data_IF_671521229238
#
_entry.id   IF_671521229238
#
_cell.length_a   1.000
_cell.length_b   1.000
_cell.length_c   1.000
_cell.angle_alpha   90.00
_cell.angle_beta   90.00
_cell.angle_gamma   90.00
#
_symmetry.space_group_name_H-M   'P 1'
#
loop_
_entity.id
_entity.type
_entity.pdbx_description
1 polymer ?
#
# COMPACT_ATOMS: atom_id res chain seq x y z
N UNK A 1 -23.48 -11.69 1.51
CA UNK A 1 -22.54 -11.37 1.96
C UNK A 1 -22.57 -9.70 2.16
N UNK A 2 -22.80 -9.02 3.47
CA UNK A 2 -23.09 -7.70 3.22
C UNK A 2 -21.46 -6.75 3.60
N UNK A 3 -21.32 -6.02 2.49
CA UNK A 3 -20.82 -5.29 2.13
C UNK A 3 -20.80 -4.60 3.86
N UNK A 4 -20.29 -4.87 5.02
CA UNK A 4 -19.72 -4.41 5.76
C UNK A 4 -18.64 -3.02 5.57
N UNK A 5 -19.44 -2.00 5.30
CA UNK A 5 -18.55 -1.01 5.27
C UNK A 5 -17.68 -0.60 6.20
N UNK A 6 -15.58 -1.17 5.91
CA UNK A 6 -14.93 -1.25 7.43
C UNK A 6 -14.96 0.55 7.72
N UNK A 7 -15.34 -0.12 8.97
CA UNK A 7 -15.01 1.57 9.81
C UNK A 7 -13.51 1.96 9.59
N UNK A 8 -13.76 3.31 9.01
CA UNK A 8 -12.50 3.87 8.79
C UNK A 8 -11.76 3.66 9.99
N UNK A 9 -9.79 2.70 9.51
CA UNK A 9 -8.86 2.38 10.16
C UNK A 9 -8.26 3.41 10.02
N UNK A 10 -7.16 3.73 11.27
CA UNK A 10 -6.17 4.60 11.77
C UNK A 10 -4.97 4.47 10.00
N UNK A 11 -4.84 2.56 10.52
CA UNK A 11 -3.94 2.47 9.63
C UNK A 11 -4.38 2.95 7.71
N UNK A 12 -5.79 1.75 7.52
CA UNK A 12 -5.94 2.63 6.20
C UNK A 12 -6.46 3.64 5.57
N UNK A 13 -6.63 4.63 6.81
CA UNK A 13 -6.66 6.56 6.86
C UNK A 13 -4.59 6.54 6.36
N UNK A 14 -4.09 6.37 6.84
CA UNK A 14 -2.49 6.38 6.35
C UNK A 14 -2.21 5.79 5.51
N UNK A 15 -2.59 4.82 4.94
CA UNK A 15 -2.51 3.93 3.21
C UNK A 15 -2.98 5.35 2.51
N UNK A 16 -4.14 5.41 3.01
CA UNK A 16 -5.08 6.14 1.70
C UNK A 16 -4.61 7.72 1.98
N UNK A 17 -3.68 8.53 2.50
CA UNK A 17 -3.01 9.40 2.58
C UNK A 17 -1.68 8.75 1.61
N UNK A 18 -1.19 8.33 2.12
CA UNK A 18 0.06 8.17 1.30
C UNK A 18 -0.28 7.49 0.11
N UNK A 19 -0.82 6.62 -0.23
CA UNK A 19 -1.33 6.30 -1.73
C UNK A 19 -1.34 7.97 -2.68
N UNK A 20 -2.19 9.00 -1.31
CA UNK A 20 -2.53 10.10 -2.57
C UNK A 20 -0.96 10.86 -2.77
N UNK A 21 -0.79 11.04 -1.80
CA UNK A 21 0.73 11.62 -1.81
C UNK A 21 1.98 10.84 -2.92
N UNK A 22 1.86 9.86 -2.92
CA UNK A 22 3.05 9.03 -3.74
C UNK A 22 2.80 8.60 -5.06
N UNK A 23 1.78 7.88 -4.94
CA UNK A 23 1.44 7.01 -5.71
C UNK A 23 -0.06 6.97 -6.82
N UNK A 24 -0.82 7.37 -6.41
CA UNK A 24 -1.87 7.82 -7.23
C UNK A 24 -2.91 9.61 -6.69
N UNK A 25 -2.69 10.07 -8.07
CA UNK A 25 -2.80 12.00 -7.68
C UNK A 25 -4.39 12.34 -7.81
N UNK A 26 -4.88 11.48 -8.74
CA UNK A 26 -5.77 12.24 -9.37
C UNK A 26 -7.41 11.94 -8.74
N UNK A 27 -8.06 13.04 -8.74
CA UNK A 27 -9.28 12.57 -8.46
C UNK A 27 -10.18 12.35 -8.84
N UNK A 28 -10.92 11.94 -8.71
CA UNK A 28 -12.44 11.20 -9.46
C UNK A 28 -13.41 11.61 -9.70
N UNK A 29 -13.84 11.75 -10.74
CA UNK A 29 -14.98 13.35 -11.87
C UNK A 29 -15.99 12.12 -12.63
N UNK A 30 -17.48 12.72 -12.45
CA UNK A 30 -17.79 12.06 -13.52
C UNK A 30 -17.60 12.89 -14.77
N UNK A 31 -16.63 12.94 -15.96
CA UNK A 31 -16.84 13.40 -16.93
C UNK A 31 -16.80 12.74 -18.14
N UNK A 32 -17.52 13.05 -19.12
CA UNK A 32 -17.13 12.37 -20.76
C UNK A 32 -15.87 13.13 -20.96
N UNK A 33 -15.54 12.27 -21.20
CA UNK A 33 -14.03 12.51 -22.42
C UNK A 33 -14.10 13.48 -23.58
N UNK A 34 -13.63 14.78 -23.98
CA UNK A 34 -13.93 15.67 -24.97
C UNK A 34 -12.57 14.96 -26.12
N UNK A 35 -12.79 15.34 -27.47
CA UNK A 35 -12.06 14.66 -28.19
C UNK A 35 -11.02 15.70 -28.23
N UNK A 36 -10.77 17.32 -27.81
CA UNK A 36 -9.68 17.97 -27.96
C UNK A 36 -8.83 18.08 -26.94
N UNK A 37 -8.74 17.03 -25.92
CA UNK A 37 -8.31 16.79 -24.60
C UNK A 37 -7.57 15.26 -24.51
N UNK A 38 -8.12 14.47 -25.57
CA UNK A 38 -8.30 13.00 -24.74
C UNK A 38 -8.35 12.31 -26.26
N UNK A 39 -7.47 11.08 -25.88
CA UNK A 39 -7.09 10.23 -27.39
C UNK A 39 -7.49 8.58 -27.09
N UNK A 40 -8.28 8.49 -28.02
CA UNK A 40 -8.79 6.55 -27.80
C UNK A 40 -7.78 5.78 -27.48
N UNK A 41 -7.51 5.20 -27.09
CA UNK A 41 -6.91 3.81 -27.51
C UNK A 41 -7.36 2.17 -26.65
N UNK A 42 -6.81 1.35 -27.74
CA UNK A 42 -7.69 -0.33 -27.28
C UNK A 42 -6.25 -0.83 -26.23
N UNK A 43 -5.66 -0.14 -24.98
CA UNK A 43 -5.13 -0.69 -24.25
C UNK A 43 -4.54 -1.98 -23.64
N UNK A 44 -4.08 -2.39 -24.05
CA UNK A 44 -3.67 -4.16 -23.87
C UNK A 44 -2.83 -4.13 -22.48
N UNK A 45 -1.73 -3.35 -22.48
CA UNK A 45 -1.08 -3.46 -21.83
C UNK A 45 0.11 -2.78 -21.13
N UNK A 46 0.61 -2.80 -20.17
CA UNK A 46 1.95 -1.46 -20.09
C UNK A 46 3.42 -2.36 -20.12
N UNK A 47 4.13 -1.89 -20.64
CA UNK A 47 5.92 -2.42 -19.91
C UNK A 47 6.83 -1.00 -19.60
N UNK A 48 6.83 -1.63 -18.48
CA UNK A 48 7.93 -0.95 -17.12
C UNK A 48 9.51 -1.02 -17.78
N UNK A 49 10.16 -0.23 -18.59
CA UNK A 49 11.50 -0.56 -18.84
C UNK A 49 12.72 0.15 -17.80
N UNK A 50 12.90 -0.64 -17.06
CA UNK A 50 14.18 -0.66 -16.36
C UNK A 50 15.37 0.18 -16.58
N UNK A 51 15.78 1.37 -16.43
CA UNK A 51 16.92 2.06 -16.97
C UNK A 51 18.15 2.04 -16.82
N UNK A 52 18.69 0.88 -15.71
CA UNK A 52 20.00 0.01 -15.30
C UNK A 52 20.04 -0.95 -15.78
N UNK A 53 19.22 -1.96 -15.58
CA UNK A 53 19.18 -3.28 -15.87
C UNK A 53 19.27 -3.55 -17.68
N UNK A 54 17.96 -2.72 -17.83
CA UNK A 54 17.45 -2.82 -19.20
C UNK A 54 16.22 -3.89 -19.20
N UNK A 55 15.67 -4.57 -17.94
CA UNK A 55 14.87 -5.60 -17.75
C UNK A 55 13.01 -5.21 -18.32
N UNK A 56 12.52 -5.53 -19.01
CA UNK A 56 11.07 -5.19 -18.85
C UNK A 56 10.07 -5.98 -18.09
N UNK A 57 9.36 -5.11 -17.61
CA UNK A 57 8.18 -5.71 -16.85
C UNK A 57 6.97 -5.95 -17.22
N UNK A 58 6.02 -6.50 -18.10
CA UNK A 58 5.42 -6.16 -18.66
C UNK A 58 3.77 -6.61 -17.41
N UNK A 59 2.78 -5.43 -17.51
CA UNK A 59 1.61 -5.62 -16.91
C UNK A 59 0.87 -5.82 -17.83
N UNK A 60 0.06 -6.66 -17.81
CA UNK A 60 -1.44 -7.07 -18.82
C UNK A 60 -2.79 -6.22 -18.51
N UNK A 61 -3.38 -5.64 -18.75
CA UNK A 61 -4.54 -5.00 -18.36
C UNK A 61 -5.81 -5.82 -18.52
N UNK A 62 -6.51 -5.31 -17.68
CA UNK A 62 -7.92 -6.36 -18.42
C UNK A 62 -9.01 -5.33 -19.53
N UNK A 63 -8.74 -6.30 -20.68
CA UNK A 63 -9.75 -5.62 -21.84
C UNK A 63 -11.17 -4.96 -21.90
N UNK A 64 -11.17 -3.85 -21.17
CA UNK A 64 -12.36 -2.76 -20.75
C UNK A 64 -12.74 -1.75 -21.91
N UNK A 65 -12.56 -2.19 -22.93
CA UNK A 65 -12.53 -1.55 -24.54
C UNK A 65 -11.96 -0.45 -24.90
N UNK A 66 -12.35 0.78 -24.99
CA UNK A 66 -11.58 2.19 -25.31
C UNK A 66 -11.06 2.95 -23.76
N UNK A 67 -9.77 3.44 -23.97
CA UNK A 67 -9.02 4.38 -22.75
C UNK A 67 -8.56 5.65 -23.55
N UNK A 68 -9.44 6.24 -22.42
CA UNK A 68 -8.77 7.66 -22.98
C UNK A 68 -7.70 8.22 -22.08
N UNK A 69 -6.69 8.68 -22.98
CA UNK A 69 -5.46 9.20 -22.70
C UNK A 69 -5.11 10.94 -22.62
N UNK A 70 -5.04 11.64 -21.85
CA UNK A 70 -5.05 13.04 -22.04
C UNK A 70 -3.97 13.48 -22.60
N UNK A 71 -3.74 14.22 -23.61
CA UNK A 71 -2.94 14.77 -24.41
C UNK A 71 -1.28 14.63 -23.74
N UNK A 72 -1.29 15.74 -23.08
CA UNK A 72 0.31 15.49 -22.35
C UNK A 72 0.91 14.50 -21.96
N UNK A 73 -0.12 13.78 -22.32
CA UNK A 73 0.47 11.72 -21.53
C UNK A 73 0.89 11.38 -23.14
N UNK A 74 0.03 11.30 -24.09
CA UNK A 74 -0.19 10.89 -25.01
C UNK A 74 1.27 11.59 -25.74
N UNK A 75 1.78 12.53 -25.72
CA UNK A 75 2.74 13.05 -25.71
C UNK A 75 4.37 12.38 -25.28
N UNK A 76 4.36 12.37 -23.66
CA UNK A 76 5.47 11.19 -23.61
C UNK A 76 5.60 9.93 -24.32
N UNK A 77 4.17 9.68 -23.82
CA UNK A 77 4.20 7.79 -25.00
C UNK A 77 4.75 7.90 -26.14
N UNK A 78 4.70 9.00 -27.29
CA UNK A 78 4.91 9.02 -28.34
C UNK A 78 6.95 8.79 -28.38
N UNK A 79 6.78 10.15 -27.54
CA UNK A 79 8.28 10.08 -27.57
C UNK A 79 9.24 8.63 -26.82
N UNK A 80 8.44 7.75 -26.20
CA UNK A 80 9.18 6.53 -25.76
C UNK A 80 9.21 5.62 -26.91
N UNK A 81 7.85 5.75 -27.90
CA UNK A 81 8.26 4.89 -28.60
C UNK A 81 9.10 5.50 -29.81
N UNK A 82 9.40 6.64 -30.29
CA UNK A 82 9.94 7.05 -30.72
C UNK A 82 11.92 6.62 -30.11
N UNK A 83 11.72 6.65 -28.31
CA UNK A 83 12.64 6.26 -27.74
C UNK A 83 13.47 5.28 -28.25
N UNK A 84 12.39 3.83 -28.43
CA UNK A 84 12.46 2.25 -28.32
C UNK A 84 12.33 2.17 -30.08
N UNK A 85 12.65 2.67 -31.16
CA UNK A 85 12.23 2.81 -32.33
C UNK A 85 11.34 1.69 -32.34
N UNK A 86 10.22 2.02 -31.82
CA UNK A 86 8.92 1.21 -32.05
C UNK A 86 7.95 2.28 -33.10
N UNK A 87 6.85 0.88 -33.54
CA UNK A 87 5.98 2.18 -34.50
C UNK A 87 4.75 2.50 -33.84
N UNK A 88 4.09 3.33 -33.60
CA UNK A 88 3.10 4.00 -33.18
C UNK A 88 2.04 3.17 -33.55
N UNK A 89 1.12 2.80 -32.91
CA UNK A 89 -0.35 2.08 -33.40
C UNK A 89 -1.02 2.51 -34.19
N UNK A 90 -2.10 2.37 -34.84
CA UNK A 90 -3.24 3.39 -35.07
C UNK A 90 -3.89 3.84 -33.96
N UNK A 91 -4.12 4.75 -33.08
CA UNK A 91 -4.58 4.88 -32.41
C UNK A 91 -6.28 4.53 -32.02
N UNK A 92 -6.67 4.02 -31.52
CA UNK A 92 -8.33 3.83 -31.06
C UNK A 92 -8.70 2.51 -32.47
N UNK A 93 -7.74 1.68 -33.21
CA UNK A 93 -8.04 0.82 -34.17
C UNK A 93 -6.94 -0.49 -33.72
N UNK A 94 -6.22 -0.28 -33.47
CA UNK A 94 -4.72 -1.46 -32.96
C UNK A 94 -4.42 -1.16 -31.33
N UNK A 95 -4.28 -2.48 -31.48
CA UNK A 95 -3.54 -2.77 -29.82
C UNK A 95 -2.65 -1.75 -29.48
N UNK A 96 -2.48 -1.19 -27.81
CA UNK A 96 -1.82 -0.17 -27.71
C UNK A 96 -0.86 -0.81 -26.68
N UNK A 97 0.42 -0.32 -26.48
CA UNK A 97 1.17 -0.82 -25.15
C UNK A 97 1.60 0.42 -24.92
N UNK A 98 1.28 0.66 -23.29
CA UNK A 98 1.97 1.82 -22.32
C UNK A 98 3.42 1.54 -22.08
N UNK A 99 4.24 2.70 -22.23
CA UNK A 99 5.39 2.73 -21.84
C UNK A 99 6.24 3.22 -20.68
N UNK A 100 6.89 2.86 -19.47
CA UNK A 100 7.14 3.56 -18.53
C UNK A 100 8.23 3.11 -18.16
N UNK A 101 9.40 4.55 -17.96
CA UNK A 101 11.00 4.42 -17.39
C UNK A 101 10.62 4.36 -16.31
N UNK A 102 11.82 3.60 -15.31
CA UNK A 102 12.58 3.70 -14.38
C UNK A 102 12.92 2.43 -13.64
N UNK A 103 12.76 2.07 -12.47
CA UNK A 103 13.20 1.52 -12.47
C UNK A 103 13.03 0.24 -11.44
N UNK A 104 13.27 -0.91 -11.42
CA UNK A 104 12.75 -2.99 -10.86
C UNK A 104 13.48 -2.28 -9.40
N UNK A 105 13.18 -3.23 -8.36
CA UNK A 105 12.90 -2.80 -6.96
C UNK A 105 14.43 -3.21 -6.84
N UNK A 106 14.91 -4.26 -7.70
CA UNK A 106 16.56 -4.47 -7.28
C UNK A 106 17.60 -3.64 -7.81
N UNK A 107 17.32 -2.72 -8.81
CA UNK A 107 18.19 -1.45 -9.53
C UNK A 107 17.39 -0.54 -8.34
N UNK A 108 16.27 -0.09 -8.26
CA UNK A 108 16.05 0.95 -7.42
C UNK A 108 17.03 1.38 -6.14
N UNK A 109 17.25 0.02 -5.24
CA UNK A 109 18.54 0.28 -4.30
C UNK A 109 19.45 0.46 -4.48
N UNK A 110 20.07 0.80 -5.35
CA UNK A 110 21.08 1.34 -5.91
C UNK A 110 21.60 2.33 -6.22
N UNK A 111 20.24 3.20 -6.55
CA UNK A 111 20.04 4.65 -7.59
C UNK A 111 18.95 5.28 -6.92
N UNK A 112 18.40 4.71 -6.00
CA UNK A 112 17.37 5.92 -5.00
C UNK A 112 17.81 6.32 -4.11
N UNK A 113 19.00 6.73 -3.74
CA UNK A 113 19.96 6.40 -2.22
C UNK A 113 20.69 8.43 -2.73
N UNK A 114 20.45 9.34 -1.79
CA UNK A 114 21.61 10.13 -2.30
C UNK A 114 21.62 10.95 -3.19
N UNK A 115 20.30 10.98 -3.96
CA UNK A 115 20.18 11.54 -5.16
C UNK A 115 19.68 13.36 -4.95
N UNK A 116 18.71 13.37 -4.39
CA UNK A 116 18.60 14.58 -3.88
C UNK A 116 17.74 15.23 -2.77
N UNK A 117 17.34 15.84 -2.21
CA UNK A 117 16.74 16.31 -0.93
C UNK A 117 15.03 15.99 -1.01
N UNK A 118 14.82 16.40 -2.63
CA UNK A 118 13.17 15.77 -2.62
C UNK A 118 13.50 14.02 -2.55
N UNK A 119 14.02 13.36 -3.14
CA UNK A 119 14.24 11.82 -3.10
C UNK A 119 14.53 11.56 -1.64
N UNK A 120 15.47 12.28 -0.76
CA UNK A 120 15.48 11.45 0.43
C UNK A 120 14.35 11.59 0.94
N UNK A 121 13.43 13.22 0.91
CA UNK A 121 12.25 12.92 1.22
C UNK A 121 11.07 11.54 1.18
N UNK A 122 11.30 11.34 -0.22
CA UNK A 122 10.06 10.09 -0.63
C UNK A 122 10.99 8.91 -0.25
N UNK A 123 12.32 8.82 0.01
CA UNK A 123 12.65 7.59 0.97
C UNK A 123 12.47 7.37 2.21
N UNK A 124 12.53 8.25 2.94
CA UNK A 124 12.50 8.77 4.48
C UNK A 124 11.08 8.44 5.05
N UNK A 125 9.96 9.36 3.60
CA UNK A 125 8.55 8.84 3.50
C UNK A 125 7.88 7.51 3.55
N UNK A 126 9.11 6.65 2.56
CA UNK A 126 7.97 5.20 2.10
C UNK A 126 8.92 3.95 3.04
N UNK A 127 9.39 4.49 3.77
CA UNK A 127 10.04 3.99 5.28
C UNK A 127 9.55 4.57 6.09
N UNK A 128 8.98 5.38 6.73
CA UNK A 128 7.80 5.52 7.61
C UNK A 128 6.24 5.10 7.81
N UNK A 129 6.01 4.76 6.17
CA UNK A 129 4.53 3.93 6.05
C UNK A 129 4.98 2.27 5.99
N UNK A 130 6.28 1.79 5.64
CA UNK A 130 6.88 0.80 6.59
C UNK A 130 6.45 0.68 7.85
N UNK A 131 7.44 1.35 8.52
CA UNK A 131 6.93 1.31 10.11
C UNK A 131 5.34 1.56 10.29
N UNK A 132 4.59 2.30 9.91
CA UNK A 132 2.82 2.11 9.83
C UNK A 132 2.62 0.69 9.72
N UNK A 133 2.77 0.14 8.80
CA UNK A 133 2.27 -1.36 7.83
C UNK A 133 3.08 -2.38 9.26
N UNK A 134 4.40 -2.11 9.38
CA UNK A 134 5.42 -3.17 10.46
C UNK A 134 4.64 -3.22 11.56
N UNK A 135 4.07 -2.21 11.97
CA UNK A 135 3.39 -1.96 13.49
C UNK A 135 2.08 -3.04 13.52
N UNK A 136 1.67 -3.35 12.43
CA UNK A 136 0.44 -4.24 12.33
C UNK A 136 0.78 -5.68 12.46
N UNK A 137 1.93 -5.78 11.70
CA UNK A 137 2.38 -7.15 11.25
C UNK A 137 3.23 -7.47 12.61
N UNK A 138 3.59 -6.76 13.40
CA UNK A 138 4.25 -7.56 14.47
C UNK A 138 3.32 -7.56 15.86
N UNK A 139 2.23 -6.30 15.81
CA UNK A 139 1.60 -6.76 17.02
C UNK A 139 0.58 -7.92 16.76
N UNK A 140 -0.01 -8.29 15.05
CA UNK A 140 -0.88 -9.46 14.94
C UNK A 140 0.24 -10.77 15.23
N UNK A 141 1.84 -10.73 15.07
CA UNK A 141 2.40 -12.09 15.15
C UNK A 141 2.79 -12.12 16.71
N UNK A 142 2.42 -10.82 17.59
CA UNK A 142 2.79 -11.23 18.75
C UNK A 142 1.10 -11.72 19.61
N UNK A 143 0.09 -11.05 19.06
CA UNK A 143 -0.92 -11.82 19.42
C UNK A 143 -1.09 -13.13 19.26
N UNK A 144 -0.48 -13.31 18.04
CA UNK A 144 -0.73 -15.34 17.42
C UNK A 144 0.24 -15.93 18.69
N UNK A 145 1.69 -15.09 19.17
CA UNK A 145 2.36 -16.06 19.88
C UNK A 145 1.47 -16.49 21.12
N UNK A 146 1.21 -15.04 21.45
CA UNK A 146 0.68 -15.11 23.06
C UNK A 146 -0.22 -16.48 23.41
N UNK A 147 -1.54 -16.10 22.33
CA UNK A 147 -2.76 -17.18 21.94
C UNK A 147 -2.21 -18.55 22.03
N UNK A 148 -0.96 -19.11 21.12
CA UNK A 148 -0.55 -20.20 20.79
C UNK A 148 -0.10 -20.60 22.58
N UNK A 149 1.35 -19.58 22.76
CA UNK A 149 1.62 -20.33 24.19
C UNK A 149 0.66 -20.26 25.73
N UNK A 150 -0.37 -19.86 25.28
CA UNK A 150 -1.60 -20.08 26.37
C UNK A 150 -2.33 -21.04 25.63
N UNK A 151 -2.63 -21.38 24.90
CA UNK A 151 -3.36 -22.71 24.53
C UNK A 151 -2.34 -24.09 24.96
N UNK A 152 -1.24 -24.19 24.76
CA UNK A 152 -0.54 -24.93 24.68
C UNK A 152 0.57 -25.07 26.23
N UNK A 153 0.13 -24.60 26.58
CA UNK A 153 0.61 -24.28 28.55
C UNK A 153 -0.96 -24.97 29.70
N UNK A 154 -1.81 -25.35 28.64
CA UNK A 154 -2.84 -25.73 29.41
C UNK A 154 -2.73 -27.52 28.98
N UNK A 155 -2.34 -28.60 30.30
CA UNK A 155 -1.98 -29.79 30.12
C UNK A 155 -3.40 -30.51 30.43
N UNK A 156 -4.64 -30.07 31.02
CA UNK A 156 -5.62 -30.84 31.61
C UNK A 156 -6.48 -30.03 31.60
N UNK A 157 -8.26 -30.90 30.74
CA UNK A 157 -9.26 -30.19 31.04
C UNK A 157 -9.63 -29.38 32.28
N UNK A 158 -9.07 -29.91 33.33
CA UNK A 158 -9.20 -29.46 34.78
C UNK A 158 -8.82 -28.23 35.15
N UNK A 159 -8.04 -27.81 34.39
CA UNK A 159 -7.32 -26.24 34.37
C UNK A 159 -8.30 -25.32 34.04
N UNK A 160 -9.68 -25.73 32.66
CA UNK A 160 -10.81 -25.13 32.37
C UNK A 160 -12.16 -25.05 32.46
N UNK A 161 -12.14 -25.77 33.98
CA UNK A 161 -13.84 -26.45 34.36
C UNK A 161 -14.41 -25.28 34.38
N UNK A 162 -13.86 -24.05 35.12
CA UNK A 162 -14.38 -23.21 35.24
C UNK A 162 -14.57 -21.78 34.42
N UNK A 163 -14.03 -22.01 33.19
CA UNK A 163 -14.38 -21.21 32.10
C UNK A 163 -15.57 -21.63 30.76
N UNK A 164 -15.92 -20.60 30.69
CA UNK A 164 -17.33 -20.81 29.62
C UNK A 164 -17.19 -21.19 28.36
N UNK A 165 -17.28 -22.51 28.09
CA UNK A 165 -16.83 -22.73 26.71
C UNK A 165 -17.39 -23.24 25.52
N UNK A 166 -19.06 -22.83 26.21
CA UNK A 166 -20.17 -23.31 25.30
C UNK A 166 -20.56 -22.73 23.96
N UNK A 167 -19.55 -21.30 24.50
CA UNK A 167 -20.81 -20.44 22.81
C UNK A 167 -19.07 -20.04 22.34
N UNK A 168 -19.85 -19.86 21.15
CA UNK A 168 -18.03 -19.07 20.23
C UNK A 168 -17.61 -17.73 20.67
N UNK A 169 -19.05 -16.82 21.53
CA UNK A 169 -18.90 -15.83 21.96
C UNK A 169 -18.07 -16.07 23.12
N UNK A 170 -18.11 -16.61 24.16
CA UNK A 170 -17.71 -17.08 24.94
C UNK A 170 -16.44 -17.76 24.60
N UNK A 171 -15.63 -18.32 23.96
CA UNK A 171 -14.58 -18.54 23.81
C UNK A 171 -13.56 -17.19 23.01
N UNK A 172 -14.49 -16.70 22.24
CA UNK A 172 -13.52 -15.30 21.82
C UNK A 172 -13.24 -14.35 22.51
N UNK A 173 -14.42 -14.37 23.82
CA UNK A 173 -14.00 -13.25 24.96
C UNK A 173 -12.73 -13.86 26.34
N UNK A 174 -12.92 -15.24 25.93
CA UNK A 174 -11.46 -15.66 26.69
C UNK A 174 -10.02 -15.67 26.21
N UNK A 175 -10.36 -15.96 24.92
CA UNK A 175 -9.29 -15.55 24.29
C UNK A 175 -8.44 -14.04 24.26
N UNK A 176 -9.58 -13.27 23.86
CA UNK A 176 -9.55 -11.44 24.04
C UNK A 176 -8.95 -11.25 25.06
N UNK A 177 -9.55 -11.96 26.56
CA UNK A 177 -9.03 -11.58 28.07
C UNK A 177 -7.18 -12.15 27.78
N UNK A 178 -7.20 -13.21 27.47
CA UNK A 178 -4.98 -13.61 27.09
C UNK A 178 -4.85 -12.57 26.69
N UNK A 179 -5.09 -11.66 25.65
CA UNK A 179 -4.57 -10.67 24.56
C UNK A 179 -4.22 -9.50 25.72
N UNK A 180 -5.72 -9.23 26.11
CA UNK A 180 -5.34 -7.95 27.01
C UNK A 180 -4.49 -8.54 28.59
N UNK A 181 -4.30 -9.33 28.58
CA UNK A 181 -3.86 -10.03 29.70
C UNK A 181 -2.05 -9.11 29.20
N UNK A 182 -1.45 -9.03 27.73
CA UNK A 182 -0.34 -9.37 27.51
C UNK A 182 -0.06 -7.77 26.96
N UNK A 183 -1.08 -6.70 27.86
CA UNK A 183 -0.82 -5.42 27.73
C UNK A 183 0.63 -4.85 27.43
N UNK A 184 1.59 -4.89 28.72
CA UNK A 184 3.30 -4.60 28.36
C UNK A 184 3.75 -4.98 27.45
N UNK A 185 3.55 -5.93 26.70
CA UNK A 185 4.48 -6.67 25.82
C UNK A 185 3.90 -5.78 24.38
N UNK A 186 2.75 -5.12 24.08
CA UNK A 186 2.21 -4.77 23.31
C UNK A 186 2.56 -3.30 23.52
N UNK A 187 2.83 -2.59 24.65
CA UNK A 187 3.10 -1.37 24.67
C UNK A 187 4.77 -1.02 24.55
N UNK A 188 5.07 -2.33 24.70
CA UNK A 188 6.75 -2.01 24.39
C UNK A 188 6.74 -2.39 22.60
N UNK A 189 6.03 -2.85 21.91
CA UNK A 189 6.31 -2.73 20.09
C UNK A 189 5.87 -1.44 20.03
N UNK A 190 4.78 -0.63 21.01
CA UNK A 190 4.24 0.82 20.25
C UNK A 190 5.21 2.22 20.73
N UNK A 191 5.81 1.78 21.77
CA UNK A 191 7.10 2.78 22.32
C UNK A 191 8.11 2.67 21.02
N UNK A 192 8.47 1.46 20.65
CA UNK A 192 9.84 1.37 19.60
C UNK A 192 8.88 2.02 18.36
N UNK A 193 7.50 1.53 17.87
CA UNK A 193 7.33 2.07 17.20
C UNK A 193 6.40 4.01 17.02
N UNK A 194 6.72 4.33 18.15
CA UNK A 194 6.61 5.70 18.20
C UNK A 194 7.50 6.73 18.43
N UNK A 195 9.12 6.33 19.10
CA UNK A 195 10.35 6.61 18.89
C UNK A 195 10.63 6.93 17.48
N UNK A 196 10.56 5.53 16.77
CA UNK A 196 11.22 5.72 15.25
C UNK A 196 10.05 6.74 14.49
N UNK A 197 8.65 6.62 14.54
CA UNK A 197 8.30 7.92 13.90
C UNK A 197 8.46 8.74 14.34
N UNK A 198 8.18 9.33 15.78
CA UNK A 198 8.50 10.62 15.51
C UNK A 198 10.06 11.16 15.03
N UNK A 199 11.47 10.34 15.39
CA UNK A 199 12.53 10.67 14.85
C UNK A 199 12.24 10.65 12.96
N UNK A 200 11.27 9.46 12.71
CA UNK A 200 11.18 9.93 10.98
C UNK A 200 10.69 11.31 10.63
N UNK A 201 9.26 11.87 11.51
CA UNK A 201 8.65 13.02 11.21
C UNK A 201 9.67 14.06 11.43
N UNK A 202 10.39 14.48 12.31
CA UNK A 202 11.45 15.12 12.60
C UNK A 202 12.68 15.19 11.23
N UNK A 203 12.87 14.23 10.89
CA UNK A 203 13.75 14.04 9.59
C UNK A 203 13.33 14.88 8.21
N UNK A 204 11.93 13.84 8.21
CA UNK A 204 11.38 14.71 6.86
C UNK A 204 10.65 16.01 6.84
N UNK A 205 10.45 16.21 8.04
CA UNK A 205 10.39 18.09 8.21
C UNK A 205 11.22 18.77 8.02
N UNK A 206 12.54 18.31 8.57
CA UNK A 206 13.69 19.13 8.42
C UNK A 206 13.87 19.23 6.71
N UNK A 207 14.12 17.90 6.11
CA UNK A 207 14.70 17.72 4.74
C UNK A 207 13.75 18.88 3.81
N UNK A 208 12.27 18.66 4.56
CA UNK A 208 11.24 19.62 3.38
C UNK A 208 11.44 21.15 3.64
N UNK A 209 11.75 21.80 4.77
CA UNK A 209 12.09 22.95 5.28
C UNK A 209 12.98 23.65 4.50
N UNK A 210 13.82 22.31 3.98
CA UNK A 210 15.06 22.99 2.84
C UNK A 210 14.72 23.31 1.63
N UNK A 211 13.66 22.50 1.11
CA UNK A 211 13.29 22.70 -0.26
C UNK A 211 12.44 23.59 -0.63
N UNK A 212 13.04 25.13 -1.73
CA UNK A 212 12.28 26.11 -1.37
C UNK A 212 11.18 25.77 -2.72
N UNK A 213 10.73 25.52 -3.33
CA UNK A 213 9.78 24.67 -4.19
C UNK A 213 8.75 23.79 -3.63
N UNK A 214 7.18 24.49 -3.92
CA UNK A 214 5.96 23.96 -3.78
C UNK A 214 5.92 22.13 -3.44
N UNK A 215 7.01 21.59 -5.03
CA UNK A 215 7.26 20.69 -4.77
C UNK A 215 8.56 20.35 -5.42
N UNK A 216 8.66 18.71 -5.41
CA UNK A 216 9.86 17.93 -6.07
C UNK A 216 9.95 16.64 -6.83
N UNK A 217 10.59 16.63 -7.13
CA UNK A 217 11.48 14.96 -8.35
C UNK A 217 11.70 14.23 -7.55
N UNK A 218 10.74 12.54 -7.63
CA UNK A 218 11.58 11.37 -6.58
C UNK A 218 11.45 10.38 -7.50
N UNK A 219 11.64 9.38 -7.14
CA UNK A 219 11.22 8.29 -7.68
C UNK A 219 10.52 7.40 -6.13
N UNK A 220 9.36 7.08 -6.55
CA UNK A 220 7.77 6.60 -5.95
C UNK A 220 7.96 5.10 -6.41
N UNK A 221 7.47 4.16 -5.61
CA UNK A 221 7.33 2.57 -5.45
C UNK A 221 6.07 2.62 -5.89
N UNK A 222 5.57 1.94 -6.96
CA UNK A 222 4.66 2.31 -7.94
C UNK A 222 4.41 0.20 -7.93
N UNK A 223 3.17 -0.15 -7.21
CA UNK A 223 2.99 -1.45 -7.45
C UNK A 223 2.78 -1.97 -8.94
N UNK A 224 2.70 -2.82 -9.55
CA UNK A 224 2.15 -3.25 -10.38
C UNK A 224 0.84 -3.30 -11.05
N UNK A 225 0.05 -4.30 -9.40
CA UNK A 225 -1.41 -4.23 -9.21
C UNK A 225 -2.55 -3.00 -9.08
N UNK A 226 -1.39 -1.99 -8.90
CA UNK A 226 -2.87 -0.67 -8.55
C UNK A 226 -2.98 -0.73 -9.86
N UNK A 227 -3.96 0.17 -10.30
CA UNK A 227 -4.87 0.71 -11.11
C UNK A 227 -3.80 1.33 -12.06
N UNK A 228 -4.09 1.82 -13.15
CA UNK A 228 -3.52 3.31 -13.56
C UNK A 228 -4.36 4.08 -14.40
N UNK A 229 -4.17 5.41 -13.60
CA UNK A 229 -4.72 6.51 -14.51
C UNK A 229 -4.03 7.44 -15.67
N UNK A 230 -4.86 7.73 -16.76
CA UNK A 230 -4.41 7.86 -18.49
C UNK A 230 -4.29 9.90 -17.65
N UNK A 231 -4.53 10.18 -17.15
CA UNK A 231 -4.59 11.69 -16.88
C UNK A 231 -3.89 11.82 -15.10
N UNK A 232 -3.02 13.14 -15.24
CA UNK A 232 -2.32 13.05 -14.45
C UNK A 232 -3.06 13.98 -13.08
N UNK A 233 -4.30 14.53 -13.07
CA UNK A 233 -4.97 15.31 -12.63
C UNK A 233 -6.62 14.76 -12.35
N UNK A 234 -6.58 13.47 -13.08
CA UNK A 234 -8.29 13.20 -12.72
C UNK A 234 -8.41 11.88 -13.21
N UNK A 235 -9.48 10.96 -12.37
CA UNK A 235 -9.50 9.81 -12.78
C UNK A 235 -10.91 9.72 -12.93
N UNK A 236 -11.05 8.89 -14.09
CA UNK A 236 -12.72 8.54 -14.17
C UNK A 236 -12.64 7.37 -15.00
N UNK A 237 -14.03 6.70 -15.17
CA UNK A 237 -14.19 5.03 -15.66
C UNK A 237 -13.61 5.07 -17.25
N UNK A 238 -13.58 5.85 -17.91
CA UNK A 238 -12.87 6.27 -19.38
C UNK A 238 -11.08 6.43 -19.44
N UNK A 239 -10.64 6.41 -17.86
CA UNK A 239 -9.36 7.17 -18.02
C UNK A 239 -8.49 6.52 -17.56
N UNK A 240 -9.16 4.81 -16.53
CA UNK A 240 -8.35 4.01 -15.81
C UNK A 240 -8.55 2.93 -16.72
N UNK A 241 -6.93 2.06 -16.56
CA UNK A 241 -6.75 0.38 -16.30
C UNK A 241 -6.82 0.00 -15.44
N UNK A 242 -7.12 -1.42 -15.23
CA UNK A 242 -6.93 -2.08 -14.00
C UNK A 242 -6.25 -3.32 -14.63
N UNK A 243 -5.08 -3.74 -13.69
CA UNK A 243 -4.19 -5.03 -13.93
C UNK A 243 -4.92 -6.49 -14.01
N UNK A 244 -4.46 -7.35 -14.73
CA UNK A 244 -5.19 -8.60 -14.69
C UNK A 244 -4.96 -9.25 -13.05
N UNK A 245 -5.57 -10.06 -12.88
CA UNK A 245 -5.60 -10.65 -11.75
C UNK A 245 -4.71 -11.54 -11.49
N UNK A 246 -3.69 -11.88 -12.75
CA UNK A 246 -2.80 -12.82 -12.49
C UNK A 246 -1.30 -11.52 -12.70
N UNK A 247 -1.60 -10.60 -12.94
CA UNK A 247 0.01 -9.87 -12.72
C UNK A 247 0.78 -10.38 -11.52
N UNK A 248 1.65 -10.02 -11.18
CA UNK A 248 2.63 -10.72 -10.36
C UNK A 248 2.67 -8.84 -9.39
N UNK A 249 2.55 -9.69 -8.45
CA UNK A 249 2.39 -8.12 -7.31
C UNK A 249 4.24 -7.36 -7.28
N UNK A 250 4.55 -6.98 -7.60
CA UNK A 250 6.26 -6.04 -8.00
C UNK A 250 5.89 -4.33 -7.82
N UNK A 251 6.79 -3.86 -7.00
CA UNK A 251 7.30 -2.57 -7.22
C UNK A 251 8.11 -2.16 -8.46
N UNK A 252 7.68 -1.60 -9.32
CA UNK A 252 8.40 -0.55 -9.85
C UNK A 252 8.65 0.87 -9.61
N UNK A 253 9.68 1.33 -9.47
CA UNK A 253 9.80 3.14 -9.07
C UNK A 253 10.02 3.68 -10.25
N UNK A 254 8.93 4.75 -9.96
CA UNK A 254 8.76 5.75 -11.62
C UNK A 254 9.12 7.26 -10.83
N UNK A 255 9.53 8.09 -11.57
CA UNK A 255 9.79 9.24 -11.42
C UNK A 255 8.88 10.18 -11.29
N UNK A 256 8.45 10.56 -9.86
CA UNK A 256 7.31 11.69 -10.05
C UNK A 256 7.28 13.00 -9.54
N UNK A 257 6.54 13.98 -9.52
CA UNK A 257 7.00 14.77 -9.05
C UNK A 257 5.23 15.03 -7.84
N UNK A 258 5.90 15.15 -6.47
CA UNK A 258 5.22 14.96 -5.25
C UNK A 258 5.39 16.40 -4.66
N UNK A 259 4.31 16.92 -4.22
CA UNK A 259 3.96 17.99 -3.61
C UNK A 259 3.98 17.99 -1.85
N UNK A 260 4.49 19.45 -1.79
CA UNK A 260 4.97 19.28 -0.41
C UNK A 260 4.11 19.45 0.78
N UNK A 261 2.75 20.14 0.31
CA UNK A 261 1.62 19.86 0.92
C UNK A 261 0.68 18.52 1.47
N UNK A 262 1.33 17.28 0.45
CA UNK A 262 0.79 16.47 0.06
C UNK A 262 1.65 15.69 1.41
N UNK A 263 2.59 16.11 1.36
CA UNK A 263 3.72 15.01 2.36
C UNK A 263 3.64 15.59 3.76
N UNK A 264 2.93 16.81 3.73
CA UNK A 264 2.46 17.90 5.05
C UNK A 264 1.41 16.75 5.78
N UNK A 265 0.52 16.88 5.21
CA UNK A 265 -0.94 15.40 5.19
C UNK A 265 -0.57 14.42 5.86
N UNK A 266 0.27 14.06 5.08
CA UNK A 266 1.00 12.46 5.12
C UNK A 266 1.17 12.61 6.61
N UNK A 267 2.05 13.08 7.32
CA UNK A 267 2.96 13.70 8.37
C UNK A 267 1.34 13.68 9.73
N UNK A 268 1.12 14.46 8.62
CA UNK A 268 -0.12 15.26 9.81
C UNK A 268 -1.43 14.32 9.96
N UNK A 269 -1.35 12.93 9.61
CA UNK A 269 -2.22 12.00 9.80
C UNK A 269 -2.07 11.51 11.08
N UNK A 270 -3.25 11.01 11.79
CA UNK A 270 -3.12 10.41 13.11
C UNK A 270 -2.67 9.13 12.77
N UNK A 271 -1.87 8.87 14.03
CA UNK A 271 -0.96 7.42 14.32
C UNK A 271 -1.83 6.98 15.56
N UNK A 272 -1.83 5.24 15.59
CA UNK A 272 -2.17 4.82 16.58
C UNK A 272 -0.88 5.12 18.25
N UNK A 273 -1.71 5.53 18.79
CA UNK A 273 -0.91 6.10 20.30
C UNK A 273 -1.18 5.32 21.12
N UNK A 274 -2.07 4.23 21.37
CA UNK A 274 -2.71 3.69 22.46
C UNK A 274 -2.60 2.21 22.11
N UNK A 275 -2.27 1.37 23.07
CA UNK A 275 -2.10 -0.28 22.91
C UNK A 275 -3.35 -0.60 22.72
N UNK A 276 -4.67 -0.14 23.17
CA UNK A 276 -6.42 -0.37 23.05
C UNK A 276 -6.26 0.47 21.87
N UNK A 277 -5.94 1.16 21.08
CA UNK A 277 -6.52 2.04 19.42
C UNK A 277 -5.39 0.53 18.65
N UNK A 278 -4.81 0.19 19.31
CA UNK A 278 -3.86 -0.82 18.38
C UNK A 278 -4.67 -2.34 18.29
N UNK A 279 -4.97 -2.43 19.40
CA UNK A 279 -6.01 -4.21 19.40
C UNK A 279 -7.16 -3.40 18.83
N UNK A 280 -7.79 -2.25 19.10
CA UNK A 280 -8.81 -2.39 17.91
C UNK A 280 -9.14 -2.11 16.35
N UNK A 281 -8.04 -2.11 15.79
CA UNK A 281 -6.61 -1.79 14.77
C UNK A 281 -6.79 -3.71 14.16
N UNK A 282 -6.01 -4.49 15.20
CA UNK A 282 -5.61 -5.73 15.14
C UNK A 282 -6.82 -6.79 14.59
N UNK A 283 -6.98 -7.54 14.03
CA UNK A 283 -8.16 -8.30 13.33
C UNK A 283 -7.67 -9.83 14.40
N UNK A 284 -9.44 -10.15 14.79
CA UNK A 284 -9.33 -11.14 15.66
C UNK A 284 -9.58 -12.42 14.62
N UNK A 285 -8.57 -13.69 15.09
CA UNK A 285 -8.32 -14.33 13.72
C UNK A 285 -9.31 -15.73 14.33
N UNK A 286 -10.64 -16.24 13.37
CA UNK A 286 -10.74 -17.73 14.09
C UNK A 286 -10.06 -19.18 13.81
N UNK A 287 -9.04 -18.57 13.53
CA UNK A 287 -8.24 -19.98 13.42
C UNK A 287 -7.58 -20.01 14.76
N UNK A 288 -7.66 -19.14 15.95
CA UNK A 288 -7.47 -19.28 17.30
C UNK A 288 -8.50 -20.02 18.37
N UNK A 289 -9.87 -19.86 17.36
CA UNK A 289 -10.54 -20.68 18.26
C UNK A 289 -10.40 -22.26 17.84
N UNK A 290 -10.04 -22.80 16.27
CA UNK A 290 -9.76 -24.06 15.95
C UNK A 290 -8.56 -24.20 16.56
N UNK A 291 -7.42 -23.65 17.14
CA UNK A 291 -6.37 -24.24 17.70
C UNK A 291 -6.48 -24.46 19.17
N UNK A 292 -7.96 -23.50 19.72
CA UNK A 292 -7.84 -23.82 21.29
C UNK A 292 -9.01 -25.26 20.77
N UNK A 293 -9.73 -25.04 20.19
CA UNK A 293 -10.47 -26.92 19.96
C UNK A 293 -9.85 -28.28 19.30
N UNK A 294 -9.30 -27.90 19.19
CA UNK A 294 -8.37 -28.96 18.61
C UNK A 294 -7.45 -29.47 19.55
N UNK A 295 -6.65 -28.68 20.96
CA UNK A 295 -6.07 -28.98 21.79
C UNK A 295 -6.53 -29.51 22.86
N UNK A 296 -8.37 -29.04 22.70
CA UNK A 296 -8.65 -29.35 23.99
C UNK A 296 -9.26 -31.11 23.29
N UNK A 297 -9.29 -31.19 22.47
CA UNK A 297 -9.85 -32.59 21.80
C UNK A 297 -8.73 -33.68 21.72
N UNK A 298 -7.61 -32.82 22.10
CA UNK A 298 -6.29 -34.02 22.16
C UNK A 298 -5.83 -34.06 23.29
N UNK A 299 -6.25 -33.20 24.49
CA UNK A 299 -6.22 -33.18 26.04
C UNK A 299 -6.78 -34.42 26.40
N UNK A 300 -6.08 -35.36 27.29
CA UNK A 300 -6.49 -36.66 27.76
C UNK A 300 -7.24 -36.33 29.35
#
# INVERSE_FOLDING_TARGET
MENLSKRPTITGDLQNVFNYAFIETASYHFIVPKPEKYISVHMTDKINHCMDCGNDLKVQYNENGLVYIANNRMEKQKKLYEKYHLQLPKLGEENFTYFQDGYCAICAQNHIYNQSKGQDVCNACMELNQLDEGLMINAQDLIEKVVHTWIYRIKSKDELKNLDLSTYLAIRELICGVIFGQKDLLDKILQVYQSKVAEKKILIQSILDEIATPSFAGYVARPTTVYETMDDNLYNEYTVVFPSESTPEENFYVLKEVEKNRVAMFLGQKRIESVDELLSETIFSDIWIEWLMQHLNNLK
#
